data_IF_873222796378
#
_entry.id   IF_873222796378
#
_cell.length_a   1.000
_cell.length_b   1.000
_cell.length_c   1.000
_cell.angle_alpha   90.00
_cell.angle_beta   90.00
_cell.angle_gamma   90.00
#
_symmetry.space_group_name_H-M   'P 1'
#
loop_
_entity.id
_entity.type
_entity.pdbx_description
1 polymer ?
#
# COMPACT_ATOMS: atom_id res chain seq x y z
N UNK A 1 15.39 1.58 6.91
CA UNK A 1 15.24 3.23 7.06
C UNK A 1 14.19 3.49 6.69
N UNK A 2 13.29 4.26 7.42
CA UNK A 2 12.12 4.71 7.27
C UNK A 2 11.21 4.95 6.17
N UNK A 3 12.24 5.38 5.33
CA UNK A 3 11.66 5.62 3.67
C UNK A 3 11.55 4.00 2.86
N UNK A 4 12.42 3.37 3.41
CA UNK A 4 12.34 1.97 2.63
C UNK A 4 11.29 0.70 3.32
N UNK A 5 11.52 1.09 4.66
CA UNK A 5 9.71 0.31 4.56
C UNK A 5 8.04 0.72 3.76
N UNK A 6 8.22 2.52 4.22
CA UNK A 6 7.33 3.05 3.48
C UNK A 6 7.16 2.80 1.91
N UNK A 7 7.94 2.52 1.36
CA UNK A 7 8.07 2.25 0.13
C UNK A 7 7.70 0.39 -0.47
N UNK A 8 8.47 -0.35 0.65
CA UNK A 8 7.62 -1.56 0.78
C UNK A 8 6.41 -1.79 0.62
N UNK A 9 5.71 -0.79 1.75
CA UNK A 9 4.30 -0.81 1.77
C UNK A 9 3.48 -0.54 0.85
N UNK A 10 3.75 0.40 0.05
CA UNK A 10 3.51 0.65 -1.18
C UNK A 10 3.33 0.10 -2.55
N UNK A 11 4.72 -0.76 -2.36
CA UNK A 11 4.86 -2.33 -3.61
C UNK A 11 4.17 -2.99 -3.61
N UNK A 12 3.60 -2.75 -2.43
CA UNK A 12 2.28 -4.32 -1.90
C UNK A 12 1.16 -3.76 -1.91
N UNK A 13 0.61 -3.26 -1.37
CA UNK A 13 -1.01 -2.25 -1.43
C UNK A 13 -1.00 -1.57 -2.41
N UNK A 14 0.12 -0.82 -2.99
CA UNK A 14 -0.59 0.45 -3.70
C UNK A 14 0.11 1.87 -2.87
N UNK A 15 0.46 2.65 -3.79
CA UNK A 15 0.66 4.52 -3.13
C UNK A 15 -0.82 4.82 -2.76
N UNK A 16 -0.91 5.19 -1.88
CA UNK A 16 -2.29 5.66 -1.11
C UNK A 16 -2.36 7.47 -2.37
N UNK A 17 -3.78 7.75 -2.49
CA UNK A 17 -4.20 8.65 -3.00
C UNK A 17 -5.36 8.91 -2.47
N UNK A 18 -5.85 10.18 -2.49
CA UNK A 18 -7.31 10.72 -1.78
C UNK A 18 -8.22 10.28 -2.28
N UNK A 19 -8.11 9.24 -2.91
CA UNK A 19 -9.91 8.30 -2.95
C UNK A 19 -9.54 6.89 -1.86
N UNK A 20 -8.29 6.86 -1.82
CA UNK A 20 -8.19 5.60 -0.67
C UNK A 20 -7.62 5.86 0.61
N UNK A 21 -6.92 7.73 0.48
CA UNK A 21 -7.20 7.77 1.84
C UNK A 21 -7.27 9.54 1.71
N UNK A 22 -8.54 9.53 2.18
CA UNK A 22 -8.50 11.47 2.21
C UNK A 22 -7.76 11.81 3.07
N UNK A 23 -6.98 13.19 2.31
CA UNK A 23 -6.02 13.66 2.98
C UNK A 23 -4.44 13.50 3.26
N UNK A 24 -4.40 12.45 3.05
CA UNK A 24 -2.72 11.79 2.64
C UNK A 24 -1.43 12.52 1.69
N UNK A 25 -2.40 13.42 1.26
CA UNK A 25 -1.45 14.60 0.27
C UNK A 25 -0.85 15.41 1.51
N UNK A 26 -1.41 15.79 2.40
CA UNK A 26 -1.32 17.29 3.14
C UNK A 26 -0.69 16.27 4.48
N UNK A 27 -0.41 15.52 4.43
CA UNK A 27 0.84 14.63 5.32
C UNK A 27 2.06 15.25 5.87
N UNK A 28 2.74 15.76 6.67
CA UNK A 28 3.81 16.17 6.71
C UNK A 28 5.28 15.84 5.71
N UNK A 29 5.12 14.05 5.82
CA UNK A 29 6.26 13.63 5.09
C UNK A 29 5.95 12.99 3.91
N UNK A 30 4.47 13.37 3.33
CA UNK A 30 4.24 12.72 1.92
C UNK A 30 5.15 14.22 0.99
N UNK A 31 5.45 13.09 -0.02
CA UNK A 31 5.78 13.81 -1.43
C UNK A 31 5.29 13.57 -2.78
N UNK A 32 4.45 14.41 -3.37
CA UNK A 32 4.01 14.07 -4.25
C UNK A 32 4.89 13.82 -5.79
N UNK A 33 6.69 13.50 -5.02
CA UNK A 33 7.34 12.91 -6.13
C UNK A 33 7.05 10.80 -5.44
N UNK A 34 6.98 10.92 -4.74
CA UNK A 34 6.89 9.23 -4.55
C UNK A 34 6.44 8.44 -5.36
N UNK A 35 7.51 7.50 -5.61
CA UNK A 35 6.75 6.37 -7.04
C UNK A 35 4.88 5.99 -7.01
N UNK A 36 4.61 5.90 -8.18
CA UNK A 36 3.12 5.60 -8.02
C UNK A 36 3.03 3.77 -8.53
N UNK A 37 3.32 3.38 -7.38
CA UNK A 37 2.80 1.49 -7.72
C UNK A 37 1.40 1.44 -7.60
N UNK A 38 1.11 -0.06 -8.37
CA UNK A 38 -0.33 -0.46 -8.42
C UNK A 38 -0.46 -1.24 -7.22
N UNK A 39 -1.57 -1.67 -6.67
CA UNK A 39 -2.04 -2.50 -5.26
C UNK A 39 -1.53 -3.60 -6.07
N UNK A 40 -0.87 -4.68 -5.43
CA UNK A 40 -1.23 -6.18 -5.58
C UNK A 40 -1.96 -6.84 -5.16
N UNK A 41 -2.44 -8.21 -5.73
CA UNK A 41 -3.37 -9.10 -5.40
C UNK A 41 -2.64 -9.68 -4.30
N UNK A 42 -3.76 -9.66 -3.05
CA UNK A 42 -2.93 -10.68 -2.15
C UNK A 42 -2.59 -12.07 -2.07
N UNK A 43 -3.31 -12.26 -3.15
CA UNK A 43 -2.99 -13.82 -3.32
C UNK A 43 -1.96 -14.51 -3.75
N UNK A 44 -1.18 -13.24 -4.87
CA UNK A 44 0.21 -13.29 -4.99
C UNK A 44 1.58 -13.01 -3.96
N UNK A 45 0.63 -12.14 -2.76
CA UNK A 45 1.57 -11.25 -1.84
C UNK A 45 1.74 -13.17 -0.72
N UNK A 46 0.96 -13.21 -0.47
CA UNK A 46 0.37 -14.27 0.79
C UNK A 46 -0.33 -15.65 -0.36
N UNK A 47 0.39 -16.41 -0.71
CA UNK A 47 0.24 -17.79 -1.26
C UNK A 47 -0.94 -18.83 -0.88
N UNK A 48 -0.16 -19.32 0.82
CA UNK A 48 -0.70 -19.88 1.30
C UNK A 48 -2.04 -20.06 2.15
N UNK A 49 -2.49 -18.40 2.34
CA UNK A 49 -3.32 -18.11 2.79
C UNK A 49 -4.85 -18.02 2.21
N UNK A 50 -5.74 -18.61 2.75
CA UNK A 50 -7.28 -18.98 2.12
C UNK A 50 -8.12 -17.26 1.69
N UNK A 51 -9.03 -17.42 1.08
CA UNK A 51 -10.04 -16.28 0.77
C UNK A 51 -10.20 -15.82 1.73
N UNK A 52 -10.95 -16.36 2.63
CA UNK A 52 -11.35 -15.64 4.80
C UNK A 52 -10.18 -15.14 5.08
N UNK A 53 -9.13 -15.65 5.10
CA UNK A 53 -7.88 -15.25 5.60
C UNK A 53 -7.50 -13.94 4.84
N UNK A 54 -7.17 -13.89 3.67
CA UNK A 54 -7.20 -12.89 2.39
C UNK A 54 -8.42 -11.58 2.48
N UNK A 55 -9.99 -11.73 2.96
CA UNK A 55 -10.51 -11.04 3.25
C UNK A 55 -10.21 -10.17 4.64
N UNK A 56 -10.08 -10.50 5.46
CA UNK A 56 -10.11 -10.32 6.71
C UNK A 56 -8.62 -9.22 6.60
N UNK A 57 -7.58 -9.50 5.88
CA UNK A 57 -6.23 -8.34 6.03
C UNK A 57 -6.81 -7.51 4.82
N UNK A 58 -7.83 -7.34 4.06
CA UNK A 58 -8.22 -6.94 2.87
C UNK A 58 -8.74 -5.16 2.71
#
# INVERSE_FOLDING_TARGET
SEIDQLFRIFRTLGTPDEAAWPGVSALPDYKATFPRWARQDLAKVLPPLDDEGRKLLA
#
